data_IF_634089691922
#
_entry.id   IF_634089691922
#
_cell.length_a   1.000
_cell.length_b   1.000
_cell.length_c   1.000
_cell.angle_alpha   90.00
_cell.angle_beta   90.00
_cell.angle_gamma   90.00
#
_symmetry.space_group_name_H-M   'P 1'
#
loop_
_entity.id
_entity.type
_entity.pdbx_description
1 polymer ?
#
# COMPACT_ATOMS: atom_id res chain seq x y z
N UNK A 1 -16.77 -4.28 -0.52
CA UNK A 1 -17.94 -5.37 -0.45
C UNK A 1 -18.57 -5.89 -1.48
N UNK A 2 -18.54 -6.90 -2.28
CA UNK A 2 -19.15 -6.74 -3.84
C UNK A 2 -20.40 -7.52 -3.30
N UNK A 3 -21.59 -7.08 -3.70
CA UNK A 3 -23.02 -7.28 -3.58
C UNK A 3 -22.61 -8.86 -4.17
N UNK A 4 -23.94 -9.75 -3.93
CA UNK A 4 -23.93 -11.46 -4.60
C UNK A 4 -24.49 -11.12 -6.19
N UNK A 5 -24.12 -9.78 -7.05
CA UNK A 5 -24.66 -9.72 -8.74
C UNK A 5 -23.98 -8.77 -8.70
N UNK A 6 -22.40 -8.39 -8.59
CA UNK A 6 -21.87 -7.97 -9.46
C UNK A 6 -21.34 -8.22 -10.57
N UNK A 7 -21.43 -8.08 -11.95
CA UNK A 7 -21.69 -8.72 -13.01
C UNK A 7 -20.05 -8.64 -13.76
N UNK A 8 -19.42 -9.42 -14.37
CA UNK A 8 -17.87 -9.44 -15.16
C UNK A 8 -17.55 -7.89 -15.55
N UNK A 9 -18.08 -7.71 -16.51
CA UNK A 9 -17.99 -5.91 -16.64
C UNK A 9 -17.97 -5.35 -15.84
N UNK A 10 -18.39 -4.96 -14.64
CA UNK A 10 -18.52 -4.13 -13.69
C UNK A 10 -17.30 -4.73 -13.10
N UNK A 11 -16.61 -5.92 -12.86
CA UNK A 11 -15.21 -6.57 -12.20
C UNK A 11 -14.38 -5.66 -12.73
N UNK A 12 -14.46 -6.11 -14.35
CA UNK A 12 -13.27 -5.43 -15.28
C UNK A 12 -13.10 -4.06 -15.47
N UNK A 13 -14.13 -3.49 -15.39
CA UNK A 13 -14.43 -1.75 -15.65
C UNK A 13 -13.34 -1.68 -13.80
N UNK A 14 -13.88 -1.79 -12.83
CA UNK A 14 -13.14 -1.36 -11.91
C UNK A 14 -11.20 -1.94 -11.74
N UNK A 15 -11.18 -2.85 -12.22
CA UNK A 15 -10.11 -3.24 -12.24
C UNK A 15 -9.21 -2.07 -13.22
N UNK A 16 -10.02 -1.84 -14.61
CA UNK A 16 -9.17 -0.62 -15.39
C UNK A 16 -9.44 0.56 -14.16
N UNK A 17 -9.72 0.73 -13.81
CA UNK A 17 -10.16 2.13 -12.96
C UNK A 17 -9.18 2.57 -11.69
N UNK A 18 -8.99 1.04 -11.33
CA UNK A 18 -7.76 0.72 -10.35
C UNK A 18 -6.42 0.83 -11.01
N UNK A 19 -6.48 0.59 -12.00
CA UNK A 19 -4.93 0.47 -12.90
C UNK A 19 -4.76 2.09 -13.50
N UNK A 20 -5.68 3.01 -13.50
CA UNK A 20 -5.31 4.25 -13.88
C UNK A 20 -5.04 4.90 -12.38
N UNK A 21 -5.91 4.93 -11.46
CA UNK A 21 -5.12 5.41 -10.09
C UNK A 21 -3.83 4.91 -9.93
N UNK A 22 -3.53 3.88 -9.99
CA UNK A 22 -2.07 3.53 -9.65
C UNK A 22 -1.11 4.44 -10.85
N UNK A 23 -1.24 4.25 -12.27
CA UNK A 23 -0.88 5.20 -13.39
C UNK A 23 -0.62 6.84 -12.32
N UNK A 24 -1.39 7.21 -11.94
CA UNK A 24 -1.60 8.52 -11.48
C UNK A 24 -1.12 9.04 -10.12
N UNK A 25 -0.15 7.97 -9.27
CA UNK A 25 0.74 7.86 -8.38
C UNK A 25 1.61 8.74 -8.36
N UNK A 26 1.91 9.33 -8.21
CA UNK A 26 3.24 10.40 -7.72
C UNK A 26 4.32 9.39 -6.65
N UNK A 27 6.10 9.82 -7.25
CA UNK A 27 7.16 9.19 -6.52
C UNK A 27 6.58 8.79 -5.21
N UNK A 28 6.45 7.34 -4.65
CA UNK A 28 6.20 7.21 -3.60
C UNK A 28 7.69 5.98 -3.05
N UNK A 29 7.58 6.08 -1.61
CA UNK A 29 8.97 5.17 -1.02
C UNK A 29 8.05 4.36 -0.02
N UNK A 30 8.50 3.17 0.42
CA UNK A 30 8.03 2.21 1.40
C UNK A 30 9.04 2.71 2.29
N UNK A 31 8.40 2.49 3.78
CA UNK A 31 9.29 2.84 4.86
C UNK A 31 8.19 3.41 6.31
N UNK A 32 8.51 3.66 7.64
CA UNK A 32 8.53 4.68 8.14
C UNK A 32 8.99 5.76 8.62
N UNK A 33 8.52 6.74 9.06
CA UNK A 33 9.58 8.03 9.59
C UNK A 33 9.23 8.08 10.75
N UNK A 34 10.88 7.93 11.65
CA UNK A 34 10.96 8.33 13.01
C UNK A 34 11.30 9.55 13.44
N UNK A 35 11.55 10.08 13.99
CA UNK A 35 11.84 11.36 14.99
C UNK A 35 12.33 10.60 16.14
N UNK A 36 13.52 11.11 16.46
CA UNK A 36 14.40 10.69 17.36
C UNK A 36 15.20 11.79 18.07
N UNK A 37 15.41 12.10 19.77
CA UNK A 37 16.05 12.41 19.79
C UNK A 37 17.63 12.00 20.94
N UNK A 38 18.30 12.87 21.35
CA UNK A 38 19.30 11.96 21.85
C UNK A 38 20.32 13.07 22.88
N UNK A 39 20.57 12.42 23.81
CA UNK A 39 21.43 13.53 25.00
C UNK A 39 22.75 13.25 24.80
N UNK A 40 23.55 14.55 25.01
CA UNK A 40 24.91 14.53 24.07
C UNK A 40 26.28 14.06 25.56
N UNK A 41 25.40 13.56 26.29
CA UNK A 41 26.51 12.91 27.86
C UNK A 41 26.74 14.05 28.60
N UNK A 42 27.03 15.07 28.60
CA UNK A 42 27.38 16.28 29.01
C UNK A 42 26.32 17.01 30.08
N UNK A 43 27.17 16.75 31.07
CA UNK A 43 26.06 17.24 32.68
C UNK A 43 25.80 19.19 32.72
N UNK A 44 26.84 19.67 31.83
CA UNK A 44 26.35 20.81 31.46
C UNK A 44 25.68 21.63 30.29
N UNK A 45 24.99 20.02 29.95
CA UNK A 45 24.29 20.46 28.31
C UNK A 45 22.75 20.62 28.94
N UNK A 46 22.14 21.31 28.22
CA UNK A 46 20.75 21.85 28.34
C UNK A 46 20.00 20.08 28.37
N UNK A 47 20.29 18.81 27.30
CA UNK A 47 19.73 17.85 27.32
C UNK A 47 19.98 17.01 28.63
N UNK A 48 20.96 17.44 29.64
CA UNK A 48 21.24 16.59 31.11
C UNK A 48 20.04 16.75 31.87
N UNK A 49 18.93 17.74 31.31
CA UNK A 49 18.27 18.54 32.63
C UNK A 49 16.93 17.60 32.50
N UNK A 50 16.09 16.97 33.58
CA UNK A 50 15.36 16.02 33.59
C UNK A 50 14.82 16.99 33.00
N UNK A 51 13.34 16.02 32.04
CA UNK A 51 12.12 16.72 31.22
C UNK A 51 13.01 16.79 30.26
N UNK A 52 14.15 17.17 29.69
CA UNK A 52 14.17 17.58 28.24
C UNK A 52 14.38 16.37 27.27
N UNK A 53 13.68 16.41 26.08
CA UNK A 53 13.95 15.22 25.05
C UNK A 53 15.63 15.32 24.57
N UNK A 54 16.35 16.18 24.82
CA UNK A 54 17.56 16.14 23.85
C UNK A 54 17.98 16.76 22.85
N UNK A 55 18.54 16.63 22.04
CA UNK A 55 19.14 17.34 20.53
C UNK A 55 17.99 16.66 19.60
N UNK A 56 17.64 17.09 18.87
CA UNK A 56 16.42 16.55 17.97
C UNK A 56 15.72 17.43 17.48
N UNK A 57 14.49 16.94 16.78
CA UNK A 57 14.31 15.50 16.29
C UNK A 57 15.43 15.08 14.84
N UNK A 58 16.12 14.17 15.26
CA UNK A 58 16.86 13.28 14.06
C UNK A 58 15.62 12.58 13.27
N UNK A 59 15.20 12.86 12.32
CA UNK A 59 13.94 12.18 11.26
C UNK A 59 15.16 10.79 10.83
N UNK A 60 14.78 9.90 11.00
CA UNK A 60 15.05 8.37 10.29
C UNK A 60 14.38 7.63 9.42
N UNK A 61 13.90 7.55 8.69
CA UNK A 61 13.25 7.08 7.34
C UNK A 61 13.94 5.08 7.44
N UNK A 62 13.11 4.32 7.94
CA UNK A 62 13.27 3.15 8.11
C UNK A 62 12.49 1.74 7.13
N UNK A 63 13.04 0.76 6.09
CA UNK A 63 12.26 -0.07 5.89
C UNK A 63 12.95 -1.23 5.83
N UNK A 64 12.13 -2.13 5.20
CA UNK A 64 12.66 -3.88 5.38
C UNK A 64 13.05 -3.99 3.64
N UNK A 65 14.17 -4.77 3.44
CA UNK A 65 14.49 -4.99 2.15
C UNK A 65 14.83 -6.56 2.51
N UNK A 66 14.31 -7.45 1.38
CA UNK A 66 14.18 -8.82 2.01
C UNK A 66 14.99 -9.92 3.41
N UNK A 67 14.15 -9.01 4.45
CA UNK A 67 14.14 -9.32 5.96
C UNK A 67 15.03 -8.51 6.14
N UNK A 68 15.62 -7.54 5.48
CA UNK A 68 16.88 -6.99 6.33
C UNK A 68 16.31 -5.20 6.63
N UNK A 69 16.68 -4.53 7.76
CA UNK A 69 15.93 -3.26 8.13
C UNK A 69 16.94 -2.47 7.12
N UNK A 70 16.69 -0.94 6.51
CA UNK A 70 17.53 -0.15 6.24
C UNK A 70 17.12 1.04 6.90
N UNK A 71 18.08 1.53 7.14
CA UNK A 71 17.70 3.34 7.73
C UNK A 71 18.67 4.21 6.46
N UNK A 72 17.81 5.27 6.25
CA UNK A 72 18.46 6.48 6.00
C UNK A 72 17.56 8.07 6.75
N UNK A 73 18.97 8.89 7.23
CA UNK A 73 18.55 10.30 7.70
C UNK A 73 17.64 11.07 6.56
N UNK A 74 16.82 11.91 7.35
CA UNK A 74 15.85 12.63 6.64
C UNK A 74 16.44 14.00 7.17
N UNK A 75 16.46 14.92 6.35
CA UNK A 75 16.53 16.53 6.61
C UNK A 75 15.33 17.05 7.16
N UNK A 76 15.44 17.78 8.09
CA UNK A 76 14.01 18.49 8.78
C UNK A 76 13.13 19.09 7.44
N UNK A 77 13.75 19.72 6.34
CA UNK A 77 12.86 20.47 5.36
C UNK A 77 12.48 19.25 4.73
N UNK A 78 12.83 18.21 4.57
CA UNK A 78 12.17 16.89 3.62
C UNK A 78 11.50 16.36 4.76
N UNK A 79 11.41 16.30 5.74
CA UNK A 79 10.12 15.44 6.44
C UNK A 79 8.96 15.24 5.57
N UNK A 80 7.89 16.50 5.52
CA UNK A 80 6.61 16.35 5.09
C UNK A 80 6.59 15.85 4.14
N UNK A 81 7.59 16.47 2.71
CA UNK A 81 7.94 15.32 1.68
C UNK A 81 8.01 13.80 1.84
N UNK A 82 8.89 13.25 2.56
CA UNK A 82 8.96 12.06 3.16
C UNK A 82 7.71 11.54 3.47
N UNK A 83 6.99 12.50 4.51
CA UNK A 83 5.59 11.62 4.85
C UNK A 83 4.71 11.61 3.86
N UNK A 84 4.27 12.42 2.87
CA UNK A 84 3.75 12.35 1.91
C UNK A 84 3.85 11.23 0.85
N UNK A 85 5.45 11.24 0.45
CA UNK A 85 5.66 9.70 -0.20
C UNK A 85 5.57 8.42 0.21
N UNK A 86 5.52 8.59 1.92
CA UNK A 86 4.87 6.95 2.59
C UNK A 86 3.60 6.87 2.08
N UNK A 87 2.67 7.88 2.62
CA UNK A 87 1.17 8.17 2.66
C UNK A 87 0.69 7.65 0.92
N UNK A 88 1.41 7.42 0.13
CA UNK A 88 1.04 7.61 -1.10
C UNK A 88 1.47 6.15 -1.62
N UNK A 89 2.71 5.53 -1.05
CA UNK A 89 2.98 4.26 -0.69
C UNK A 89 1.82 3.58 0.09
N UNK A 90 1.26 3.58 0.63
CA UNK A 90 0.29 2.97 1.83
C UNK A 90 -0.99 2.97 0.51
N UNK A 91 -0.97 4.10 -0.31
CA UNK A 91 -2.53 4.13 -1.01
C UNK A 91 -2.02 2.90 -2.51
N UNK A 92 -0.64 2.93 -2.90
CA UNK A 92 -0.08 1.66 -3.52
C UNK A 92 -0.61 0.88 -3.58
N UNK A 93 -0.30 0.39 -1.83
CA UNK A 93 -0.37 -1.05 -1.43
C UNK A 93 -1.97 -1.54 -1.71
N UNK A 94 -3.14 -0.40 -1.24
CA UNK A 94 -4.34 -0.08 -1.18
C UNK A 94 -4.83 -1.02 -2.78
N UNK A 95 -3.87 -0.24 -3.18
CA UNK A 95 -4.83 -0.28 -4.50
C UNK A 95 -4.53 -1.65 -5.31
N UNK A 96 -2.77 -1.81 -5.00
CA UNK A 96 -3.02 -3.35 -5.42
C UNK A 96 -3.30 -4.20 -4.50
N UNK A 97 -3.12 -4.44 -3.40
CA UNK A 97 -4.63 -4.68 -2.78
C UNK A 97 -5.90 -5.21 -3.19
N UNK A 98 -6.62 -3.98 -3.77
CA UNK A 98 -7.53 -4.43 -4.50
C UNK A 98 -7.98 -4.93 -5.68
N UNK A 99 -6.74 -5.07 -6.53
CA UNK A 99 -6.84 -5.40 -7.78
C UNK A 99 -6.89 -6.62 -8.00
N UNK A 100 -6.08 -7.73 -7.47
CA UNK A 100 -5.69 -8.70 -6.39
C UNK A 100 -7.02 -9.69 -6.26
N UNK A 101 -7.80 -9.12 -5.34
CA UNK A 101 -9.20 -8.96 -5.00
C UNK A 101 -10.38 -8.83 -5.56
N UNK A 102 -10.17 -7.76 -6.67
CA UNK A 102 -11.26 -8.03 -7.82
C UNK A 102 -11.00 -8.73 -8.86
N UNK A 103 -9.65 -9.29 -9.17
CA UNK A 103 -9.06 -10.59 -10.11
C UNK A 103 -9.46 -12.02 -9.67
N UNK A 104 -9.49 -11.81 -8.73
CA UNK A 104 -10.09 -13.20 -8.31
C UNK A 104 -11.41 -13.33 -8.23
N UNK A 105 -12.15 -12.52 -8.12
CA UNK A 105 -13.76 -12.55 -8.44
C UNK A 105 -14.00 -12.59 -10.38
N UNK A 106 -13.11 -11.81 -11.14
CA UNK A 106 -12.96 -11.80 -12.34
C UNK A 106 -12.80 -13.50 -12.64
N UNK A 107 -11.67 -14.09 -12.26
CA UNK A 107 -11.57 -15.46 -12.60
C UNK A 107 -12.47 -16.37 -11.91
N UNK A 108 -13.57 -16.15 -10.65
CA UNK A 108 -14.55 -17.15 -10.63
C UNK A 108 -15.49 -16.60 -11.21
N UNK A 109 -15.86 -15.45 -11.40
CA UNK A 109 -17.07 -14.88 -12.87
C UNK A 109 -17.27 -15.90 -14.08
N UNK A 110 -15.60 -15.86 -14.53
CA UNK A 110 -15.69 -16.38 -15.87
C UNK A 110 -15.28 -18.13 -15.77
N UNK A 111 -15.38 -18.95 -15.09
CA UNK A 111 -15.26 -19.87 -14.53
C UNK A 111 -16.68 -20.67 -14.26
N UNK A 112 -17.65 -20.10 -13.85
CA UNK A 112 -19.33 -19.79 -14.05
C UNK A 112 -19.84 -20.25 -14.70
N UNK A 113 -19.22 -19.10 -15.62
CA UNK A 113 -19.89 -18.91 -17.12
C UNK A 113 -19.43 -20.29 -18.04
N UNK A 114 -18.29 -20.68 -17.98
CA UNK A 114 -17.94 -21.85 -18.65
C UNK A 114 -18.77 -23.17 -18.63
N UNK A 115 -19.08 -23.06 -16.95
CA UNK A 115 -19.66 -23.92 -16.32
C UNK A 115 -21.49 -24.06 -16.78
N UNK A 116 -21.68 -22.75 -16.88
CA UNK A 116 -23.36 -22.78 -17.53
C UNK A 116 -23.27 -22.78 -19.44
N UNK A 117 -22.43 -22.35 -20.05
CA UNK A 117 -22.24 -22.84 -21.44
C UNK A 117 -21.87 -24.14 -21.93
N UNK A 118 -21.38 -24.61 -20.85
CA UNK A 118 -21.10 -26.40 -21.02
C UNK A 118 -22.33 -26.88 -20.79
N UNK A 119 -23.02 -26.78 -19.36
CA UNK A 119 -24.07 -27.55 -19.37
C UNK A 119 -25.91 -27.56 -20.26
N UNK A 120 -25.52 -26.15 -21.13
CA UNK A 120 -26.50 -26.09 -21.74
C UNK A 120 -26.33 -26.35 -23.30
N UNK A 121 -24.86 -26.75 -23.67
CA UNK A 121 -24.67 -27.88 -25.23
C UNK A 121 -24.74 -28.95 -24.20
N UNK A 122 -25.10 -29.56 -23.54
CA UNK A 122 -25.27 -30.84 -22.92
C UNK A 122 -26.73 -31.16 -23.27
N UNK A 123 -27.64 -29.97 -23.13
CA UNK A 123 -29.31 -30.41 -22.87
C UNK A 123 -29.70 -30.49 -24.42
N UNK A 124 -28.95 -29.71 -25.27
CA UNK A 124 -29.34 -29.47 -26.60
C UNK A 124 -29.05 -30.19 -27.24
N UNK A 125 -27.63 -31.23 -27.50
CA UNK A 125 -27.58 -32.04 -27.76
C UNK A 125 -27.80 -34.11 -27.62
N UNK A 126 -29.04 -33.97 -26.78
CA UNK A 126 -29.40 -35.07 -26.25
C UNK A 126 -31.19 -35.55 -26.78
N UNK A 127 -31.48 -34.85 -27.93
CA UNK A 127 -32.72 -35.06 -28.32
C UNK A 127 -32.32 -35.55 -29.90
#
# INVERSE_FOLDING_TARGET
>A
MYSSHTSLQELQNHVHKLIQKLNDLEPFRQGSLTARYHTCGKDYCHCAKEGDPGHGPYWTLSRAIKGKNVAKTIKPDAVESTKEQIARFHEFQMIVDEIKETNIHICDALLEQDKQASSEAKKKGST
#
